data_IF_896472773241
#
_entry.id   IF_896472773241
#
_cell.length_a   1.000
_cell.length_b   1.000
_cell.length_c   1.000
_cell.angle_alpha   90.00
_cell.angle_beta   90.00
_cell.angle_gamma   90.00
#
_symmetry.space_group_name_H-M   'P 1'
#
loop_
_entity.id
_entity.type
_entity.pdbx_description
1 polymer ?
#
# COMPACT_ATOMS: atom_id res chain seq x y z
N UNK A 1 23.96 -2.30 -53.11
CA UNK A 1 23.84 -1.54 -52.53
C UNK A 1 23.05 0.05 -52.49
N UNK A 2 22.51 0.28 -53.41
CA UNK A 2 21.52 1.58 -53.43
C UNK A 2 20.20 1.47 -53.15
N UNK A 3 19.88 0.28 -53.33
CA UNK A 3 18.32 0.01 -52.63
C UNK A 3 18.16 -0.31 -51.09
N UNK A 4 19.46 -0.53 -50.11
CA UNK A 4 18.89 -0.60 -48.88
C UNK A 4 19.24 0.96 -48.28
N UNK A 5 20.15 1.83 -48.65
CA UNK A 5 20.36 3.30 -48.91
C UNK A 5 18.95 4.14 -48.76
N UNK A 6 17.54 3.53 -49.43
CA UNK A 6 16.55 3.98 -49.98
C UNK A 6 15.79 3.49 -49.45
N UNK A 7 15.77 2.70 -48.67
CA UNK A 7 14.72 2.01 -47.94
C UNK A 7 14.93 2.77 -46.30
N UNK A 8 16.26 2.77 -46.06
CA UNK A 8 16.46 3.16 -44.58
C UNK A 8 15.16 4.57 -44.05
N UNK A 9 15.28 5.56 -44.87
CA UNK A 9 14.20 6.48 -43.92
C UNK A 9 12.81 5.92 -43.95
N UNK A 10 12.18 5.03 -44.93
CA UNK A 10 10.81 4.57 -44.98
C UNK A 10 11.10 4.11 -43.79
N UNK A 11 11.86 3.09 -43.23
CA UNK A 11 12.29 1.93 -41.98
C UNK A 11 12.34 3.01 -40.86
N UNK A 12 13.17 4.48 -40.62
CA UNK A 12 13.28 4.74 -39.81
C UNK A 12 11.86 5.72 -39.38
N UNK A 13 11.17 5.69 -40.53
CA UNK A 13 9.49 6.43 -40.14
C UNK A 13 8.72 5.74 -39.77
N UNK A 14 8.58 4.42 -40.41
CA UNK A 14 8.01 3.27 -39.54
C UNK A 14 8.19 2.90 -38.06
N UNK A 15 9.12 2.77 -37.80
CA UNK A 15 10.13 2.59 -36.29
C UNK A 15 9.29 4.33 -35.67
N UNK A 16 9.60 5.39 -35.70
CA UNK A 16 9.09 6.46 -35.26
C UNK A 16 7.88 6.56 -35.10
N UNK A 17 7.05 6.00 -35.99
CA UNK A 17 5.55 5.95 -35.94
C UNK A 17 4.82 4.88 -35.35
N UNK A 18 6.05 3.68 -35.16
CA UNK A 18 5.30 2.73 -34.30
C UNK A 18 5.56 3.03 -32.78
N UNK A 19 6.87 3.81 -32.86
CA UNK A 19 7.18 4.42 -30.97
C UNK A 19 6.31 5.62 -30.63
N UNK A 20 5.73 6.66 -31.48
CA UNK A 20 4.69 7.28 -31.28
C UNK A 20 3.50 6.93 -30.51
N UNK A 21 2.95 5.59 -31.61
CA UNK A 21 1.94 4.84 -31.16
C UNK A 21 2.12 4.37 -29.57
N UNK A 22 3.30 3.86 -29.53
CA UNK A 22 3.57 3.15 -28.37
C UNK A 22 2.96 3.92 -26.65
N UNK A 23 4.33 5.53 -26.90
CA UNK A 23 3.82 6.72 -26.25
C UNK A 23 2.87 7.02 -26.34
N UNK A 24 1.33 7.56 -27.21
CA UNK A 24 0.61 7.72 -27.18
C UNK A 24 -0.50 6.72 -26.07
N UNK A 25 -0.16 5.22 -26.44
CA UNK A 25 -0.89 4.19 -25.28
C UNK A 25 -0.28 4.08 -23.99
N UNK A 26 0.98 4.78 -23.97
CA UNK A 26 1.39 4.67 -22.49
C UNK A 26 1.17 5.81 -22.14
N UNK A 27 0.97 7.11 -22.38
CA UNK A 27 -0.03 8.23 -22.23
C UNK A 27 -1.65 8.25 -21.66
N UNK A 28 -2.56 7.55 -22.41
CA UNK A 28 -3.57 6.61 -22.04
C UNK A 28 -3.95 5.84 -20.89
N UNK A 29 -2.94 4.78 -20.55
CA UNK A 29 -2.73 4.16 -19.61
C UNK A 29 -2.27 4.97 -18.40
N UNK A 30 -1.33 6.16 -18.23
CA UNK A 30 -1.32 7.10 -17.21
C UNK A 30 -2.54 7.70 -16.70
N UNK A 31 -3.12 8.30 -17.66
CA UNK A 31 -4.62 9.04 -17.56
C UNK A 31 -5.41 7.91 -16.69
N UNK A 32 -5.45 7.02 -17.71
CA UNK A 32 -6.55 5.76 -17.11
C UNK A 32 -6.18 5.62 -15.32
N UNK A 33 -4.74 5.23 -15.21
CA UNK A 33 -4.44 5.12 -13.32
C UNK A 33 -5.07 6.52 -12.63
N UNK A 34 -4.59 7.41 -13.26
CA UNK A 34 -4.93 8.86 -12.46
C UNK A 34 -6.51 8.60 -12.12
N UNK A 35 -7.51 8.55 -12.92
CA UNK A 35 -8.39 8.37 -13.08
C UNK A 35 -8.98 7.35 -12.12
N UNK A 36 -8.65 6.37 -12.31
CA UNK A 36 -8.70 4.63 -11.43
C UNK A 36 -8.49 5.29 -9.98
N UNK A 37 -7.56 5.75 -9.90
CA UNK A 37 -6.70 5.73 -8.30
C UNK A 37 -7.82 6.88 -7.59
N UNK A 38 -7.84 8.24 -8.22
CA UNK A 38 -9.52 9.21 -7.98
C UNK A 38 -10.65 8.27 -7.56
N UNK A 39 -11.01 7.38 -8.45
CA UNK A 39 -12.59 7.15 -8.56
C UNK A 39 -13.21 6.22 -7.29
N UNK A 40 -11.53 5.19 -7.21
CA UNK A 40 -11.42 4.07 -6.19
C UNK A 40 -11.55 4.43 -4.95
N UNK A 41 -10.40 5.60 -4.73
CA UNK A 41 -10.10 6.33 -3.44
C UNK A 41 -11.71 6.60 -2.61
N UNK A 42 -12.13 7.44 -3.43
CA UNK A 42 -13.57 7.91 -3.30
C UNK A 42 -14.45 6.82 -2.67
N UNK A 43 -14.21 5.71 -3.69
CA UNK A 43 -15.72 4.63 -3.72
C UNK A 43 -15.13 3.64 -2.21
N UNK A 44 -13.61 4.25 -1.97
CA UNK A 44 -13.29 3.10 -0.68
C UNK A 44 -13.69 4.16 0.61
N UNK A 45 -14.18 4.97 0.48
CA UNK A 45 -14.69 6.03 1.74
C UNK A 45 -16.08 5.64 2.07
N UNK A 46 -16.49 5.47 1.23
CA UNK A 46 -17.96 5.19 1.11
C UNK A 46 -18.24 3.74 1.58
N UNK A 47 -17.56 2.82 0.62
CA UNK A 47 -17.77 1.50 0.72
C UNK A 47 -15.91 0.48 1.11
N UNK A 48 -16.09 0.14 2.02
CA UNK A 48 -14.27 -0.67 2.43
C UNK A 48 -14.76 -1.48 2.25
N UNK A 49 -15.54 -2.90 1.90
CA UNK A 49 -15.82 -4.05 1.47
C UNK A 49 -15.82 -4.04 0.03
N UNK A 50 -15.62 -3.32 -1.32
CA UNK A 50 -15.48 -2.96 -2.39
C UNK A 50 -14.43 -3.97 -2.80
N UNK A 51 -14.93 -5.29 -3.46
CA UNK A 51 -14.05 -6.04 -4.42
C UNK A 51 -13.36 -5.21 -5.73
N UNK A 52 -12.42 -5.31 -6.03
CA UNK A 52 -11.53 -4.84 -7.45
C UNK A 52 -11.23 -3.34 -7.31
N UNK A 53 -11.32 -2.89 -6.20
CA UNK A 53 -11.06 -1.55 -5.99
C UNK A 53 -9.02 -2.04 -6.52
N UNK A 54 -9.21 -0.57 -6.75
CA UNK A 54 -7.20 -0.36 -7.31
C UNK A 54 -6.95 -1.36 -8.47
N UNK A 55 -7.71 -2.23 -9.52
CA UNK A 55 -6.98 -2.48 -10.25
C UNK A 55 -6.32 -2.45 -11.50
N UNK A 56 -5.42 -2.67 -12.37
CA UNK A 56 -4.94 -2.20 -13.40
C UNK A 56 -6.02 -1.74 -14.43
N UNK A 57 -6.08 -1.13 -14.83
CA UNK A 57 -6.17 -0.22 -16.54
C UNK A 57 -5.87 -0.09 -17.43
N UNK A 58 -4.88 -0.77 -17.71
CA UNK A 58 -3.75 -0.75 -18.42
C UNK A 58 -3.88 -1.27 -19.76
N UNK A 59 -4.00 -0.88 -20.89
CA UNK A 59 -4.08 -1.91 -22.14
C UNK A 59 -2.51 -1.97 -22.64
N UNK A 60 -1.78 -1.44 -22.11
CA UNK A 60 -0.26 -2.12 -22.69
C UNK A 60 -0.29 -3.47 -21.42
N UNK A 61 0.42 -4.27 -22.13
CA UNK A 61 1.16 -6.06 -21.53
C UNK A 61 1.91 -5.65 -20.55
N UNK A 62 1.35 -5.88 -19.59
CA UNK A 62 2.39 -6.14 -18.10
C UNK A 62 2.26 -4.50 -17.53
N UNK A 63 1.67 -3.78 -17.87
CA UNK A 63 1.07 -2.44 -17.19
C UNK A 63 2.17 -1.38 -16.93
N UNK A 64 3.03 -1.24 -17.96
CA UNK A 64 4.36 -0.26 -17.40
C UNK A 64 3.97 1.17 -17.21
N UNK A 65 2.79 1.21 -17.03
CA UNK A 65 2.32 3.08 -16.54
C UNK A 65 2.91 2.81 -14.92
N UNK A 66 2.01 1.34 -14.66
CA UNK A 66 2.21 1.11 -13.12
C UNK A 66 3.44 1.22 -12.75
N UNK A 67 4.19 0.41 -13.45
CA UNK A 67 5.55 0.37 -13.04
C UNK A 67 6.39 1.71 -13.10
N UNK A 68 6.13 2.73 -14.06
CA UNK A 68 6.83 4.13 -14.18
C UNK A 68 6.29 5.42 -13.09
N UNK A 69 4.78 4.61 -13.13
CA UNK A 69 4.37 5.41 -11.84
C UNK A 69 4.59 5.25 -10.29
N UNK A 70 5.33 3.84 -10.33
CA UNK A 70 5.63 3.27 -9.00
C UNK A 70 4.58 3.08 -8.11
N UNK A 71 3.64 2.06 -8.89
CA UNK A 71 2.53 2.36 -8.30
C UNK A 71 2.24 1.07 -6.98
N UNK A 72 3.62 0.28 -7.15
CA UNK A 72 3.72 -1.14 -6.91
C UNK A 72 3.21 -1.13 -5.22
N UNK A 73 4.23 -0.49 -4.45
CA UNK A 73 3.98 -0.03 -2.81
C UNK A 73 2.82 0.73 -2.61
N UNK A 74 2.94 1.84 -3.17
CA UNK A 74 1.08 2.63 -2.63
C UNK A 74 0.15 1.50 -2.69
N UNK A 75 0.19 0.82 -3.97
CA UNK A 75 -1.17 -0.36 -4.04
C UNK A 75 -1.42 -0.87 -2.75
N UNK A 76 0.05 -1.97 -2.46
CA UNK A 76 -0.05 -2.59 -1.79
C UNK A 76 -0.34 -2.29 -0.45
N UNK A 77 -0.04 -1.01 0.22
CA UNK A 77 -0.49 -0.30 1.16
C UNK A 77 -2.19 -0.15 1.41
N UNK A 78 -2.94 0.29 0.08
CA UNK A 78 -4.19 0.28 0.27
C UNK A 78 -5.05 -1.21 0.07
N UNK A 79 -4.54 -2.14 -0.79
CA UNK A 79 -4.87 -3.24 -0.39
C UNK A 79 -4.63 -3.66 1.32
N UNK A 80 -3.41 -3.35 1.66
CA UNK A 80 -3.36 -3.90 3.44
C UNK A 80 -4.39 -3.10 4.17
N UNK A 81 -4.75 -1.79 3.98
CA UNK A 81 -5.61 -0.79 4.77
C UNK A 81 -6.98 -1.27 4.20
N UNK A 82 -7.14 -1.86 3.25
CA UNK A 82 -8.75 -2.22 3.12
C UNK A 82 -9.10 -3.53 3.51
N UNK A 83 -7.63 -4.27 3.82
CA UNK A 83 -7.95 -5.76 4.22
C UNK A 83 -8.14 -5.39 5.88
N UNK A 84 -7.43 -4.90 6.48
CA UNK A 84 -7.58 -4.12 7.87
C UNK A 84 -8.71 -3.32 8.23
N UNK A 85 -9.06 -2.87 7.32
CA UNK A 85 -10.53 -2.26 7.93
C UNK A 85 -11.50 -3.43 7.40
N UNK A 86 -11.57 -4.02 6.74
CA UNK A 86 -12.69 -5.06 6.33
C UNK A 86 -12.50 -6.64 7.73
N UNK A 87 -11.31 -6.22 8.01
CA UNK A 87 -11.07 -7.31 8.91
C UNK A 87 -11.65 -6.99 10.85
N UNK A 88 -11.83 -5.69 10.91
CA UNK A 88 -12.18 -4.95 11.86
C UNK A 88 -14.13 -4.89 11.83
N UNK A 89 -14.72 -4.58 10.99
CA UNK A 89 -15.79 -4.61 10.14
C UNK A 89 -16.59 -6.16 10.99
N UNK A 90 -15.69 -6.65 10.51
CA UNK A 90 -15.81 -8.64 10.56
C UNK A 90 -16.02 -9.21 11.80
N UNK A 91 -15.48 -8.34 12.95
CA UNK A 91 -15.88 -9.10 14.30
C UNK A 91 -17.32 -9.23 14.65
N UNK A 92 -18.05 -9.02 13.86
CA UNK A 92 -19.59 -9.11 14.57
C UNK A 92 -19.84 -10.16 13.73
N UNK A 93 -19.67 -10.79 12.33
CA UNK A 93 -20.07 -11.55 11.78
C UNK A 93 -19.24 -12.87 10.34
N UNK A 94 -18.14 -12.85 10.79
CA UNK A 94 -17.53 -13.66 9.77
C UNK A 94 -16.57 -14.84 10.64
N UNK A 95 -16.69 -16.24 10.07
CA UNK A 95 -16.26 -17.36 10.87
C UNK A 95 -14.19 -17.25 10.51
N UNK A 96 -14.12 -17.35 12.58
CA UNK A 96 -12.85 -16.60 12.66
C UNK A 96 -11.49 -17.57 11.76
N UNK A 97 -11.76 -18.35 11.13
CA UNK A 97 -10.80 -18.94 10.55
C UNK A 97 -10.59 -18.16 8.90
N UNK A 98 -11.25 -17.37 8.50
CA UNK A 98 -10.41 -16.81 7.51
C UNK A 98 -10.04 -15.35 7.77
N UNK A 99 -10.31 -14.60 9.07
CA UNK A 99 -9.72 -13.44 9.51
C UNK A 99 -8.04 -13.53 10.11
N UNK A 100 -7.94 -14.77 10.54
CA UNK A 100 -6.72 -15.17 10.81
C UNK A 100 -5.84 -15.42 10.08
N UNK A 101 -5.99 -16.01 8.67
CA UNK A 101 -5.18 -15.80 7.16
C UNK A 101 -4.86 -14.76 6.27
N UNK A 102 -5.92 -14.17 6.44
CA UNK A 102 -5.66 -12.64 5.63
C UNK A 102 -5.28 -11.43 6.52
N UNK A 103 -4.70 -11.73 7.83
CA UNK A 103 -3.96 -11.38 8.43
C UNK A 103 -2.69 -11.43 8.81
N UNK A 104 -2.08 -12.68 8.91
CA UNK A 104 -1.06 -13.16 8.42
C UNK A 104 -0.46 -12.64 7.63
N UNK A 105 -1.10 -12.97 6.37
CA UNK A 105 -0.44 -12.01 5.51
C UNK A 105 -0.51 -10.88 5.00
N UNK A 106 -1.71 -10.21 5.66
CA UNK A 106 -1.12 -8.52 5.82
C UNK A 106 -0.03 -8.26 6.16
N UNK A 107 0.23 -8.63 7.77
CA UNK A 107 1.36 -8.70 8.69
C UNK A 107 2.49 -8.89 7.57
N UNK A 108 2.69 -10.01 7.28
CA UNK A 108 4.17 -10.08 6.06
C UNK A 108 3.92 -9.11 4.73
N UNK A 109 3.36 -8.19 4.50
CA UNK A 109 3.36 -7.62 3.53
C UNK A 109 3.35 -6.16 4.08
N UNK A 110 3.02 -5.91 5.09
CA UNK A 110 3.20 -4.36 5.39
C UNK A 110 4.68 -4.20 6.09
N UNK A 111 5.32 -5.43 6.66
CA UNK A 111 6.58 -5.68 7.08
C UNK A 111 7.38 -5.44 5.91
N UNK A 112 7.29 -6.40 4.76
CA UNK A 112 8.38 -5.82 3.23
C UNK A 112 7.89 -4.98 2.86
N UNK A 113 6.88 -3.84 2.98
CA UNK A 113 7.02 -2.27 3.07
C UNK A 113 7.49 -1.76 3.91
N UNK A 114 7.94 -2.05 5.38
CA UNK A 114 8.21 -1.32 6.62
C UNK A 114 9.63 -1.42 6.04
N UNK A 115 10.34 -2.52 5.89
CA UNK A 115 11.59 -2.66 5.21
C UNK A 115 12.00 -2.29 3.42
N UNK A 116 11.66 -2.41 2.53
CA UNK A 116 12.12 -2.07 1.46
C UNK A 116 11.68 -0.65 0.68
N UNK A 117 10.51 -0.20 1.08
CA UNK A 117 9.66 0.76 0.72
C UNK A 117 11.22 1.75 -0.31
N UNK A 118 10.47 2.07 -1.07
CA UNK A 118 11.20 3.28 -1.95
C UNK A 118 11.64 4.59 -1.09
N UNK A 119 10.31 5.12 -0.17
CA UNK A 119 10.00 6.55 0.47
C UNK A 119 9.96 5.99 1.74
N UNK A 120 10.91 6.77 3.01
CA UNK A 120 10.85 7.08 4.18
C UNK A 120 9.36 7.03 4.69
N UNK A 121 8.75 7.88 4.28
CA UNK A 121 7.05 8.01 4.29
C UNK A 121 6.04 6.46 4.02
N UNK A 122 7.06 5.88 2.73
CA UNK A 122 5.94 4.85 2.68
C UNK A 122 6.50 3.49 3.55
N UNK A 123 7.49 3.65 4.11
CA UNK A 123 7.96 2.70 5.53
C UNK A 123 7.51 3.11 6.33
N UNK A 124 7.60 4.20 6.61
CA UNK A 124 6.40 4.53 8.44
C UNK A 124 5.07 4.24 8.49
N UNK A 125 4.49 4.81 7.06
CA UNK A 125 3.14 3.99 7.18
C UNK A 125 2.65 2.97 7.45
N UNK A 126 3.42 1.77 6.92
CA UNK A 126 3.54 0.30 6.95
C UNK A 126 3.91 0.15 8.06
N UNK A 127 4.73 0.65 8.76
CA UNK A 127 5.12 0.66 10.06
C UNK A 127 4.39 1.48 11.41
N UNK A 128 3.52 2.42 10.88
CA UNK A 128 2.37 3.03 12.03
C UNK A 128 0.94 1.78 11.97
N UNK A 129 0.75 0.56 10.24
CA UNK A 129 0.05 0.20 10.59
C UNK A 129 0.25 -1.23 11.47
N UNK A 130 1.39 -1.24 11.32
CA UNK A 130 1.94 -2.16 11.97
C UNK A 130 1.58 -2.52 13.49
N UNK A 131 2.40 -1.05 13.71
CA UNK A 131 1.66 -1.08 15.30
C UNK A 131 0.38 -1.01 15.80
N UNK A 132 -0.75 -0.33 15.02
CA UNK A 132 -1.77 -0.39 14.86
C UNK A 132 -2.26 -1.75 15.20
N UNK A 133 -2.13 -2.65 14.01
CA UNK A 133 -2.46 -4.33 14.01
C UNK A 133 -2.32 -4.69 15.47
N UNK A 134 -0.87 -4.54 15.93
CA UNK A 134 -0.29 -5.31 16.94
C UNK A 134 -1.53 -5.03 18.15
N UNK A 135 -1.28 -3.79 18.42
CA UNK A 135 -2.44 -3.35 19.81
C UNK A 135 -4.06 -3.97 19.85
N UNK A 136 -4.55 -3.77 18.30
CA UNK A 136 -5.81 -4.32 18.35
C UNK A 136 -6.05 -5.79 18.02
N UNK A 137 -5.06 -6.64 17.96
CA UNK A 137 -5.33 -7.66 18.44
C UNK A 137 -5.86 -8.07 19.81
N UNK A 138 -6.63 -9.30 19.89
CA UNK A 138 -7.53 -9.70 20.56
C UNK A 138 -6.21 -10.70 21.08
N UNK A 139 -6.11 -10.21 22.93
CA UNK A 139 -5.14 -11.37 23.70
C UNK A 139 -5.88 -12.47 24.52
N UNK A 140 -5.14 -13.31 24.63
CA UNK A 140 -5.64 -14.08 25.60
C UNK A 140 -5.39 -14.14 27.14
N UNK A 141 -4.66 -13.24 26.87
CA UNK A 141 -3.66 -13.01 28.86
C UNK A 141 -2.65 -12.14 28.53
N UNK A 142 -3.13 -11.13 29.81
CA UNK A 142 -1.94 -10.12 30.32
C UNK A 142 -1.01 -10.17 30.04
N UNK A 143 0.15 -11.42 30.01
CA UNK A 143 1.28 -11.25 29.74
C UNK A 143 1.61 -11.23 28.16
N UNK A 144 0.77 -11.07 27.36
CA UNK A 144 1.16 -11.41 25.57
C UNK A 144 0.29 -9.79 25.46
N UNK A 145 -0.33 -9.28 26.34
CA UNK A 145 -0.92 -7.62 25.91
C UNK A 145 0.12 -7.01 26.38
N UNK A 146 0.39 -6.89 27.37
CA UNK A 146 2.16 -5.82 27.61
C UNK A 146 3.00 -6.42 26.31
N UNK A 147 3.61 -7.51 25.99
CA UNK A 147 4.20 -7.76 24.79
C UNK A 147 3.59 -7.07 23.57
N UNK A 148 2.49 -6.90 23.38
CA UNK A 148 1.87 -6.44 22.18
C UNK A 148 2.08 -4.99 22.28
N UNK A 149 2.13 -4.19 23.34
CA UNK A 149 1.75 -3.24 23.56
C UNK A 149 3.69 -2.36 23.44
N UNK A 150 4.42 -3.11 23.64
CA UNK A 150 5.70 -2.68 23.71
C UNK A 150 6.17 -3.01 22.00
N UNK A 151 5.85 -4.45 21.50
CA UNK A 151 5.96 -4.38 19.98
C UNK A 151 5.29 -3.39 19.15
N UNK A 152 3.92 -2.83 19.64
CA UNK A 152 3.09 -1.95 18.77
C UNK A 152 4.07 -0.83 19.05
N UNK A 153 5.03 -0.08 20.38
CA UNK A 153 5.72 0.82 20.60
C UNK A 153 6.86 1.38 19.75
N UNK A 154 7.29 -0.53 19.83
CA UNK A 154 8.72 -0.27 18.53
C UNK A 154 8.07 -0.07 16.84
N UNK A 155 6.92 -0.28 16.53
CA UNK A 155 6.44 -0.03 14.95
C UNK A 155 6.17 1.63 15.03
N UNK A 156 5.90 1.87 15.95
CA UNK A 156 5.76 3.81 16.05
C UNK A 156 6.94 4.31 16.07
N UNK A 157 7.96 4.06 16.84
CA UNK A 157 8.86 4.51 16.82
C UNK A 157 10.01 4.22 15.43
N UNK A 158 9.74 3.23 14.92
CA UNK A 158 10.22 2.32 13.69
C UNK A 158 9.70 3.84 13.09
N UNK A 159 8.07 3.88 12.63
CA UNK A 159 7.34 4.76 11.62
C UNK A 159 7.81 6.16 11.82
N UNK A 160 8.72 6.54 12.78
CA UNK A 160 9.02 8.27 13.02
C UNK A 160 10.38 8.65 12.58
N UNK A 161 11.13 6.98 12.61
CA UNK A 161 12.57 6.96 12.17
C UNK A 161 12.64 7.03 10.60
N UNK A 162 11.91 6.31 10.07
CA UNK A 162 11.78 6.13 8.66
C UNK A 162 10.85 7.80 7.94
N UNK A 163 9.74 8.36 8.41
CA UNK A 163 9.56 9.50 8.57
C UNK A 163 9.31 10.35 9.46
N UNK A 164 9.51 11.38 10.15
CA UNK A 164 9.74 12.20 11.28
C UNK A 164 8.84 12.85 10.78
N UNK A 165 7.96 13.02 9.79
CA UNK A 165 6.82 14.15 9.66
C UNK A 165 5.62 13.34 10.02
N UNK A 166 5.48 12.53 10.17
CA UNK A 166 4.56 11.41 9.90
C UNK A 166 4.22 11.63 11.61
N UNK A 167 2.95 12.40 11.57
CA UNK A 167 1.91 12.97 12.91
C UNK A 167 1.24 11.92 13.62
N UNK A 168 0.62 11.22 12.86
CA UNK A 168 -0.04 9.97 13.36
C UNK A 168 0.53 8.62 13.50
N UNK A 169 1.98 8.50 13.53
CA UNK A 169 2.51 7.88 14.46
C UNK A 169 3.38 7.80 15.96
N UNK A 170 3.74 9.40 15.57
CA UNK A 170 3.63 10.25 17.21
C UNK A 170 2.68 9.74 18.00
N UNK A 171 1.15 10.45 17.88
CA UNK A 171 0.36 10.19 18.42
C UNK A 171 0.08 9.09 18.51
N UNK A 172 0.03 7.96 17.87
CA UNK A 172 -0.53 6.63 18.09
C UNK A 172 0.55 6.46 19.74
N UNK A 173 2.06 6.30 18.95
CA UNK A 173 3.12 6.18 20.51
C UNK A 173 2.69 7.08 21.48
N UNK A 174 2.48 8.25 21.69
CA UNK A 174 2.03 8.97 22.84
C UNK A 174 0.91 8.13 23.44
N UNK A 175 -0.39 8.39 22.68
CA UNK A 175 -1.21 7.36 23.15
C UNK A 175 -1.06 6.10 23.89
N UNK A 176 -0.08 5.30 23.36
CA UNK A 176 0.52 3.86 23.78
C UNK A 176 1.05 4.13 25.24
N UNK A 177 1.92 4.96 25.28
CA UNK A 177 3.04 5.04 26.22
C UNK A 177 2.02 6.04 27.91
N UNK A 178 1.11 6.88 27.35
CA UNK A 178 -0.16 6.87 28.09
C UNK A 178 -0.95 5.96 28.95
N UNK A 179 -1.07 5.05 28.39
CA UNK A 179 -1.99 3.49 28.31
C UNK A 179 -0.66 3.11 29.40
N UNK A 180 0.18 2.90 29.31
CA UNK A 180 1.55 1.96 30.22
C UNK A 180 1.73 2.74 31.39
N UNK A 181 1.60 4.01 31.49
CA UNK A 181 1.44 5.04 32.46
C UNK A 181 0.24 5.10 32.93
N UNK A 182 -0.84 4.72 33.75
CA UNK A 182 -1.87 4.62 34.18
C UNK A 182 -1.97 5.71 35.16
N UNK A 183 -2.10 7.34 35.01
CA UNK A 183 -2.18 8.35 35.87
C UNK A 183 -2.13 7.95 37.91
N UNK A 184 -0.97 7.81 38.64
CA UNK A 184 -1.37 7.46 39.64
C UNK A 184 -3.01 8.12 40.04
N UNK A 185 -3.68 7.83 40.45
CA UNK A 185 -4.66 7.89 41.37
C UNK A 185 -4.33 7.87 42.64
#
# INVERSE_FOLDING_TARGET
MTRLRRAAPLLAALLLLGLAAAFALLAVDVRAWQARLRHDDVRFTAFRSVDGLWRSPAILPGDPASALLGLGDPLAYRHALQLFLVSQVGVGRRSAGSISVTRVSTENDLQGIASHARTGAERSRAADLLGVMTITTPTADNATEVQAIQRAAAYFQQAIEADPTNYSAKLNLELLLRLERPAKA
#
